data_IF_563786499233
#
_entry.id   IF_563786499233
#
_cell.length_a   1.000
_cell.length_b   1.000
_cell.length_c   1.000
_cell.angle_alpha   90.00
_cell.angle_beta   90.00
_cell.angle_gamma   90.00
#
_symmetry.space_group_name_H-M   'P 1'
#
loop_
_entity.id
_entity.type
_entity.pdbx_description
1 polymer ?
#
# COMPACT_ATOMS: atom_id res chain seq x y z
N UNK A 1 -15.98 14.86 -1.13
CA UNK A 1 -14.80 15.08 -0.31
C UNK A 1 -13.28 14.25 -0.50
N UNK A 2 -13.48 13.18 -0.27
CA UNK A 2 -12.01 12.23 -0.78
C UNK A 2 -11.66 12.24 -2.04
N UNK A 3 -12.79 12.27 -3.22
CA UNK A 3 -12.66 12.06 -4.43
C UNK A 3 -12.21 13.68 -4.60
N UNK A 4 -12.37 14.63 -4.05
CA UNK A 4 -12.09 16.04 -4.51
C UNK A 4 -10.45 16.28 -3.91
N UNK A 5 -10.48 15.88 -2.32
CA UNK A 5 -9.09 15.72 -2.17
C UNK A 5 -7.66 15.00 -3.24
N UNK A 6 -8.30 13.93 -3.78
CA UNK A 6 -7.69 13.24 -4.55
C UNK A 6 -7.69 13.47 -6.21
N UNK A 7 -8.28 14.56 -6.64
CA UNK A 7 -8.39 15.35 -7.92
C UNK A 7 -7.52 16.86 -7.63
N UNK A 8 -7.25 17.02 -5.76
CA UNK A 8 -7.29 18.29 -5.99
C UNK A 8 -7.89 19.79 -6.04
N UNK A 9 -8.99 18.94 -5.92
CA UNK A 9 -9.85 20.47 -6.23
C UNK A 9 -10.72 20.91 -4.86
N UNK A 10 -10.09 21.80 -4.18
CA UNK A 10 -10.53 22.32 -2.62
C UNK A 10 -11.65 23.00 -2.62
N UNK A 11 -12.47 23.57 -3.42
CA UNK A 11 -13.71 23.93 -3.51
C UNK A 11 -14.86 22.88 -3.39
N UNK A 12 -14.51 21.94 -4.43
CA UNK A 12 -15.53 20.38 -4.13
C UNK A 12 -15.13 20.17 -2.57
N UNK A 13 -14.07 20.21 -1.84
CA UNK A 13 -13.76 19.52 -0.42
C UNK A 13 -14.11 20.15 0.45
N UNK A 14 -14.01 21.50 0.52
CA UNK A 14 -14.22 22.17 1.49
C UNK A 14 -16.02 22.74 1.41
N UNK A 15 -16.64 22.77 0.59
CA UNK A 15 -18.55 22.41 0.00
C UNK A 15 -18.66 21.07 0.63
N UNK A 16 -17.88 19.98 0.76
CA UNK A 16 -18.67 18.77 1.56
C UNK A 16 -18.58 19.34 2.84
N UNK A 17 -18.08 20.21 3.69
CA UNK A 17 -18.72 20.09 5.18
C UNK A 17 -19.60 21.33 5.33
N UNK A 18 -20.76 21.06 6.21
CA UNK A 18 -21.92 21.69 6.80
C UNK A 18 -21.57 23.35 7.07
N UNK A 19 -19.85 22.96 7.88
CA UNK A 19 -19.61 24.38 8.93
C UNK A 19 -18.49 25.44 7.91
N UNK A 20 -18.05 24.52 6.60
CA UNK A 20 -17.12 25.38 5.35
C UNK A 20 -18.46 27.06 5.41
N UNK A 21 -19.83 26.94 5.17
CA UNK A 21 -20.07 28.11 5.09
C UNK A 21 -20.58 29.10 6.16
N UNK A 22 -19.67 28.88 6.82
CA UNK A 22 -19.49 29.82 8.50
C UNK A 22 -18.09 30.49 8.19
N UNK A 23 -17.36 29.62 7.60
CA UNK A 23 -15.83 30.19 7.65
C UNK A 23 -15.60 31.98 6.75
N UNK A 24 -14.45 32.46 7.29
CA UNK A 24 -14.06 33.65 6.59
C UNK A 24 -13.40 33.26 5.32
N UNK A 25 -12.99 34.34 4.62
CA UNK A 25 -12.69 34.59 3.39
C UNK A 25 -11.12 34.23 3.69
N UNK A 26 -10.43 34.59 5.18
CA UNK A 26 -9.36 34.49 5.64
C UNK A 26 -8.95 32.90 5.81
N UNK A 27 -10.28 33.10 6.82
CA UNK A 27 -9.47 30.91 6.79
C UNK A 27 -9.99 29.73 5.65
N UNK A 28 -11.22 30.26 4.63
CA UNK A 28 -10.99 29.31 3.77
C UNK A 28 -9.69 29.53 2.86
N UNK A 29 -8.92 30.65 2.58
CA UNK A 29 -7.02 30.79 2.08
C UNK A 29 -6.42 30.28 2.81
N UNK A 30 -6.19 30.15 3.70
CA UNK A 30 -5.59 29.43 4.42
C UNK A 30 -5.64 28.21 4.72
N UNK A 31 -6.86 27.57 4.52
CA UNK A 31 -7.35 25.68 4.91
C UNK A 31 -6.42 25.61 3.04
N UNK A 32 -6.94 26.44 2.03
CA UNK A 32 -6.22 26.15 0.74
C UNK A 32 -5.23 26.53 0.95
N UNK A 33 -4.65 26.89 1.06
CA UNK A 33 -2.85 26.61 1.47
C UNK A 33 -2.48 25.76 1.48
N UNK A 34 -2.84 24.89 2.81
CA UNK A 34 -2.46 23.76 3.64
C UNK A 34 -3.04 22.33 2.34
N UNK A 35 -4.24 22.89 2.27
CA UNK A 35 -4.89 21.60 1.42
C UNK A 35 -3.91 21.18 -0.05
N UNK A 36 -3.22 22.01 -0.56
CA UNK A 36 -2.28 22.13 -1.72
C UNK A 36 -1.51 21.68 -1.74
N UNK A 37 -0.85 21.97 -0.08
CA UNK A 37 0.96 20.95 0.58
C UNK A 37 0.04 19.50 0.83
N UNK A 38 -0.79 18.89 1.25
CA UNK A 38 -0.68 17.75 1.16
C UNK A 38 -0.62 16.85 0.07
N UNK A 39 0.26 15.37 0.29
CA UNK A 39 0.25 14.16 -0.82
C UNK A 39 0.12 13.32 -0.24
N UNK A 40 -1.38 13.05 0.16
CA UNK A 40 -1.86 11.74 0.40
C UNK A 40 -3.24 11.42 -0.23
N UNK A 41 -3.40 10.30 -0.70
CA UNK A 41 -3.96 9.76 -1.56
C UNK A 41 -5.00 9.09 -0.39
N UNK A 42 -6.42 9.42 -0.92
CA UNK A 42 -7.47 8.82 0.16
C UNK A 42 -7.97 7.70 -0.79
N UNK A 43 -8.67 6.26 -0.06
CA UNK A 43 -9.46 5.17 -0.41
C UNK A 43 -10.57 5.27 0.84
N UNK A 44 -11.80 4.56 0.56
CA UNK A 44 -13.19 4.69 1.50
C UNK A 44 -13.47 3.30 1.38
N UNK A 45 -13.14 2.33 2.65
CA UNK A 45 -14.09 1.11 2.28
C UNK A 45 -15.04 1.22 3.21
N UNK A 46 -16.49 0.91 2.91
CA UNK A 46 -17.50 1.25 3.38
C UNK A 46 -18.07 -0.33 4.47
N UNK A 47 -17.77 0.24 5.43
CA UNK A 47 -18.58 -0.62 6.74
C UNK A 47 -20.20 -0.75 6.83
N UNK A 48 -20.78 0.04 7.50
CA UNK A 48 -22.14 -0.02 7.44
C UNK A 48 -22.81 2.08 7.41
N UNK A 49 -24.07 2.01 7.31
CA UNK A 49 -25.11 3.22 7.00
C UNK A 49 -26.19 3.25 7.82
N UNK A 50 -26.89 4.16 8.22
CA UNK A 50 -27.77 4.54 8.76
C UNK A 50 -28.53 6.00 8.06
N UNK A 51 -29.60 5.44 7.54
CA UNK A 51 -30.19 6.78 6.74
C UNK A 51 -31.36 6.99 7.47
N UNK A 52 -31.32 8.26 7.83
CA UNK A 52 -32.84 9.51 8.11
C UNK A 52 -33.21 10.08 6.99
N UNK A 53 -34.21 11.09 7.11
CA UNK A 53 -34.50 11.86 6.94
C UNK A 53 -33.80 13.07 6.50
N UNK A 54 -33.48 13.75 7.45
CA UNK A 54 -32.41 14.57 7.69
C UNK A 54 -30.86 14.48 8.24
N UNK A 55 -30.95 13.47 8.85
CA UNK A 55 -29.35 13.14 9.43
C UNK A 55 -29.00 12.13 8.47
N UNK A 56 -27.91 11.40 8.66
CA UNK A 56 -27.38 9.84 8.26
C UNK A 56 -25.98 9.49 8.91
N UNK A 57 -25.85 8.66 9.51
CA UNK A 57 -24.41 8.34 9.75
C UNK A 57 -24.26 6.79 8.85
N UNK A 58 -22.61 7.13 8.47
CA UNK A 58 -21.98 6.49 7.62
C UNK A 58 -20.55 5.76 8.29
N UNK A 59 -20.58 4.91 8.63
CA UNK A 59 -19.28 4.13 8.99
C UNK A 59 -18.72 3.35 8.51
N UNK A 60 -16.96 3.50 8.12
CA UNK A 60 -16.35 3.33 6.64
C UNK A 60 -14.27 3.21 7.40
N UNK A 61 -13.59 2.45 6.72
CA UNK A 61 -12.40 2.46 6.72
C UNK A 61 -11.55 4.21 5.93
N UNK A 62 -11.42 4.85 6.53
CA UNK A 62 -10.33 5.70 5.82
C UNK A 62 -8.83 4.71 5.53
N UNK A 63 -8.83 5.11 4.27
CA UNK A 63 -7.70 4.46 4.36
C UNK A 63 -6.45 5.64 3.07
N UNK A 64 -5.20 6.09 4.06
CA UNK A 64 -4.62 7.53 3.43
C UNK A 64 -3.35 6.28 2.74
N UNK A 65 -3.13 6.99 1.76
CA UNK A 65 -1.96 6.01 0.92
C UNK A 65 -1.07 7.31 0.98
N UNK A 66 0.67 7.51 1.14
CA UNK A 66 1.36 8.21 1.40
C UNK A 66 2.97 7.98 0.64
N UNK A 67 2.98 8.60 -0.21
CA UNK A 67 4.49 8.41 -0.71
C UNK A 67 5.48 9.36 0.07
N UNK A 68 6.68 8.89 0.38
CA UNK A 68 7.34 9.39 1.56
C UNK A 68 8.37 9.76 0.41
N UNK A 69 9.38 10.61 0.95
CA UNK A 69 10.33 11.32 0.26
C UNK A 69 11.66 10.85 -0.36
N UNK A 70 11.38 9.25 0.52
CA UNK A 70 12.56 8.64 0.58
C UNK A 70 11.86 7.13 -0.95
N UNK A 71 10.91 7.49 -1.31
CA UNK A 71 9.90 6.54 -2.56
C UNK A 71 9.27 5.27 -1.46
N UNK A 72 9.15 5.25 -0.67
CA UNK A 72 8.27 4.32 0.23
C UNK A 72 7.22 4.80 0.53
N UNK A 73 6.31 3.92 -0.02
CA UNK A 73 4.76 3.76 0.50
C UNK A 73 4.33 3.35 1.97
N UNK A 74 3.45 4.29 2.37
CA UNK A 74 2.91 4.30 3.76
C UNK A 74 1.56 3.95 3.52
N UNK A 75 0.83 3.48 4.45
CA UNK A 75 -0.43 2.89 4.81
C UNK A 75 -0.90 3.50 5.74
N UNK A 76 -2.00 4.17 6.02
CA UNK A 76 -2.82 4.53 7.58
C UNK A 76 -4.21 4.18 7.09
N UNK A 77 -4.60 3.35 8.15
CA UNK A 77 -6.22 3.20 7.63
C UNK A 77 -6.47 3.30 8.86
N UNK A 78 -8.52 4.32 9.38
CA UNK A 78 -8.46 4.94 10.49
C UNK A 78 -10.05 4.33 10.44
N UNK A 79 -10.71 3.69 11.12
CA UNK A 79 -12.58 3.88 11.14
C UNK A 79 -12.74 4.88 11.81
N UNK A 80 -13.87 6.01 11.12
CA UNK A 80 -14.60 6.82 10.85
C UNK A 80 -15.43 6.51 10.89
N UNK A 81 -16.97 7.45 11.43
CA UNK A 81 -18.21 7.65 11.71
C UNK A 81 -18.38 9.32 11.08
N UNK A 82 -18.90 8.89 9.95
CA UNK A 82 -19.26 10.49 9.21
C UNK A 82 -20.44 10.77 9.64
N UNK A 83 -20.88 12.04 10.67
CA UNK A 83 -22.53 12.21 10.29
C UNK A 83 -22.51 13.42 9.34
N UNK A 84 -23.65 12.81 8.66
CA UNK A 84 -23.97 13.51 7.90
C UNK A 84 -25.46 14.40 7.66
N UNK A 85 -25.46 15.67 7.16
CA UNK A 85 -26.84 16.48 7.31
C UNK A 85 -27.24 16.87 6.13
N UNK A 86 -28.45 16.67 5.79
CA UNK A 86 -29.65 16.83 4.64
C UNK A 86 -29.88 18.60 4.81
N UNK A 87 -29.40 19.40 3.81
CA UNK A 87 -28.88 20.53 3.77
C UNK A 87 -29.82 20.65 1.99
N UNK A 88 -31.33 21.58 2.01
CA UNK A 88 -31.48 21.45 0.73
C UNK A 88 -31.75 20.21 0.08
N UNK A 89 -31.04 19.58 -1.22
CA UNK A 89 -31.55 18.63 -2.18
C UNK A 89 -29.82 17.80 -1.69
N UNK A 90 -28.48 18.17 -1.20
CA UNK A 90 -27.69 17.91 -0.61
C UNK A 90 -27.19 17.44 0.62
N UNK A 91 -25.95 16.64 0.56
CA UNK A 91 -25.73 15.82 2.27
C UNK A 91 -24.12 17.00 2.12
N UNK A 92 -24.36 17.13 3.51
CA UNK A 92 -23.06 17.57 3.89
C UNK A 92 -22.36 16.83 5.02
N UNK A 93 -20.98 17.11 5.33
CA UNK A 93 -20.24 16.23 6.10
C UNK A 93 -20.59 17.46 7.72
N UNK A 94 -21.61 17.02 8.66
CA UNK A 94 -21.48 17.89 10.26
C UNK A 94 -20.29 17.18 10.99
N UNK A 95 -19.96 15.68 10.63
CA UNK A 95 -18.75 15.72 11.54
C UNK A 95 -18.17 14.26 11.11
N UNK A 96 -16.85 14.23 11.17
CA UNK A 96 -15.93 13.26 10.80
C UNK A 96 -15.59 12.65 13.24
N UNK A 97 -16.36 11.74 13.20
CA UNK A 97 -15.51 11.40 14.32
C UNK A 97 -14.62 9.56 14.28
N UNK A 98 -13.48 10.01 14.58
CA UNK A 98 -12.12 9.03 14.23
C UNK A 98 -12.52 8.03 15.42
N UNK A 99 -12.92 6.69 15.59
CA UNK A 99 -13.03 6.05 16.43
C UNK A 99 -12.21 4.91 16.90
N UNK A 100 -11.07 4.36 15.74
CA UNK A 100 -9.90 3.54 15.65
C UNK A 100 -8.85 4.24 14.88
N UNK A 101 -7.75 3.90 15.52
CA UNK A 101 -6.66 4.38 14.44
C UNK A 101 -5.65 2.75 14.08
N UNK A 102 -5.29 2.33 13.28
CA UNK A 102 -4.28 0.93 12.69
C UNK A 102 -3.12 1.54 12.83
N UNK A 103 -2.20 1.18 13.25
CA UNK A 103 -0.55 1.22 13.44
C UNK A 103 -0.77 1.72 11.54
N UNK A 104 0.74 2.92 10.92
CA UNK A 104 1.28 2.76 9.52
C UNK A 104 1.82 1.29 9.76
N UNK A 105 1.44 0.77 7.88
CA UNK A 105 2.19 -0.48 7.69
C UNK A 105 2.69 0.29 6.27
N UNK A 106 3.72 -0.42 5.93
CA UNK A 106 5.00 -0.39 4.65
C UNK A 106 4.54 -1.51 3.76
N UNK A 107 3.99 -2.06 3.35
CA UNK A 107 3.74 -3.46 2.09
C UNK A 107 4.84 -3.45 1.63
N UNK A 108 5.53 -2.28 1.18
CA UNK A 108 7.32 -2.66 0.89
C UNK A 108 8.28 -3.69 1.33
N UNK A 109 8.08 -3.66 2.66
CA UNK A 109 9.14 -4.03 3.65
C UNK A 109 8.90 -5.97 3.42
N UNK A 110 7.57 -6.50 3.55
CA UNK A 110 7.45 -7.87 3.25
C UNK A 110 8.34 -8.44 1.67
N UNK A 111 8.09 -7.72 0.95
CA UNK A 111 8.77 -7.66 -0.33
C UNK A 111 10.64 -7.31 -0.49
N UNK A 112 10.64 -6.49 0.53
CA UNK A 112 12.67 -6.31 0.83
C UNK A 112 12.69 -7.20 1.71
N UNK A 113 12.38 -8.10 2.52
CA UNK A 113 12.23 -9.16 3.66
C UNK A 113 12.41 -10.34 2.70
N UNK A 114 11.53 -10.87 1.30
CA UNK A 114 11.13 -11.95 0.73
C UNK A 114 12.68 -11.49 -0.16
N UNK A 115 13.23 -10.52 -0.67
CA UNK A 115 14.52 -10.67 -1.39
C UNK A 115 15.66 -10.55 -0.47
N UNK A 116 15.81 -10.34 0.70
CA UNK A 116 16.87 -10.46 1.42
C UNK A 116 17.22 -12.03 2.22
N UNK A 117 16.07 -12.38 2.34
CA UNK A 117 16.07 -13.81 3.08
C UNK A 117 16.10 -14.63 1.80
N UNK A 118 15.96 -14.03 0.56
CA UNK A 118 16.38 -15.06 -0.82
C UNK A 118 18.35 -15.31 -0.91
N UNK A 119 18.58 -14.07 -0.63
CA UNK A 119 19.88 -13.63 -0.65
C UNK A 119 20.99 -14.20 0.26
N UNK A 120 19.90 -14.04 1.94
CA UNK A 120 20.94 -14.78 2.37
C UNK A 120 20.50 -16.23 3.00
N UNK A 121 19.98 -17.37 1.67
CA UNK A 121 19.46 -18.48 1.69
C UNK A 121 18.70 -18.91 2.98
N UNK A 122 18.02 -17.94 3.65
CA UNK A 122 17.18 -17.92 5.33
C UNK A 122 15.64 -18.26 4.54
N UNK A 123 15.61 -20.07 4.04
CA UNK A 123 14.44 -21.03 4.23
C UNK A 123 13.19 -20.10 4.64
N UNK A 124 13.38 -20.01 6.35
CA UNK A 124 12.29 -19.91 7.54
C UNK A 124 11.62 -18.43 6.86
N UNK A 125 12.81 -17.44 7.08
CA UNK A 125 12.43 -16.11 6.91
C UNK A 125 11.61 -16.20 5.12
N UNK A 126 12.32 -16.67 4.63
CA UNK A 126 11.91 -16.90 2.82
C UNK A 126 10.12 -17.42 2.82
N UNK A 127 9.72 -18.14 3.32
CA UNK A 127 8.57 -18.89 3.46
C UNK A 127 7.57 -18.14 4.30
N UNK A 128 7.67 -17.25 5.34
CA UNK A 128 6.92 -16.98 6.08
C UNK A 128 6.89 -15.79 5.93
N UNK A 129 7.10 -15.03 4.49
CA UNK A 129 6.94 -13.68 3.74
C UNK A 129 5.45 -14.50 2.74
N UNK A 130 5.27 -15.02 2.80
CA UNK A 130 3.81 -16.08 1.65
C UNK A 130 2.99 -15.78 2.53
N UNK A 131 1.71 -15.81 2.23
CA UNK A 131 0.51 -16.01 2.40
C UNK A 131 0.15 -17.40 2.87
N UNK A 132 0.60 -18.13 1.56
CA UNK A 132 0.04 -19.96 1.89
C UNK A 132 0.67 -20.31 2.67
N UNK A 133 1.81 -19.98 3.30
CA UNK A 133 2.63 -20.64 4.04
C UNK A 133 1.66 -20.66 5.68
N UNK A 134 1.35 -19.75 5.53
CA UNK A 134 0.31 -19.62 6.86
C UNK A 134 -1.21 -20.41 7.27
N UNK A 135 -1.45 -21.31 5.70
CA UNK A 135 -2.13 -21.87 5.43
C UNK A 135 -1.87 -23.64 5.89
N UNK A 136 -0.23 -23.86 5.73
CA UNK A 136 -0.16 -25.33 5.89
C UNK A 136 0.56 -25.49 7.08
N UNK A 137 0.75 -27.03 6.94
CA UNK A 137 1.37 -27.16 8.31
C UNK A 137 2.59 -27.59 8.22
N UNK A 138 3.48 -27.88 9.18
CA UNK A 138 5.08 -27.63 9.28
C UNK A 138 5.85 -28.89 8.47
N UNK A 139 4.93 -30.16 8.27
CA UNK A 139 5.43 -31.14 7.34
C UNK A 139 5.42 -30.58 6.18
N UNK A 140 4.11 -30.17 5.77
CA UNK A 140 3.60 -29.38 3.93
C UNK A 140 4.97 -28.25 4.03
N UNK A 141 5.51 -27.24 4.83
CA UNK A 141 6.40 -26.53 5.36
C UNK A 141 8.20 -27.33 4.79
N UNK A 142 8.29 -28.41 5.34
CA UNK A 142 9.36 -28.57 5.46
C UNK A 142 9.97 -29.48 4.02
N UNK A 143 8.91 -29.60 3.36
CA UNK A 143 9.06 -30.47 1.97
C UNK A 143 9.26 -29.46 1.20
N UNK A 144 9.08 -28.33 1.41
CA UNK A 144 9.58 -26.83 0.67
C UNK A 144 10.44 -26.35 0.39
N UNK A 145 11.59 -26.92 1.44
CA UNK A 145 13.21 -26.48 2.21
C UNK A 145 14.01 -26.82 0.49
N UNK A 146 13.65 -28.10 0.71
CA UNK A 146 14.85 -28.56 -0.25
C UNK A 146 14.85 -28.23 -2.00
N UNK A 147 13.81 -28.01 -2.49
CA UNK A 147 14.01 -27.20 -4.04
C UNK A 147 14.41 -25.84 -4.26
N UNK A 148 14.96 -24.86 -3.16
CA UNK A 148 15.16 -23.64 -3.14
C UNK A 148 16.71 -23.03 -3.23
N UNK A 149 17.34 -23.80 -1.80
CA UNK A 149 18.70 -23.33 -2.02
C UNK A 149 19.77 -24.41 -2.23
N UNK A 150 19.35 -25.45 -3.04
CA UNK A 150 20.49 -26.33 -3.42
C UNK A 150 21.69 -25.61 -4.48
N UNK A 151 23.13 -26.00 -4.17
CA UNK A 151 23.88 -26.22 -4.96
C UNK A 151 24.42 -24.97 -6.42
N UNK A 152 23.55 -23.82 -6.08
CA UNK A 152 23.76 -22.74 -7.33
C UNK A 152 25.15 -22.46 -7.38
N UNK A 153 25.76 -22.63 -8.91
CA UNK A 153 27.34 -22.14 -8.86
C UNK A 153 27.53 -20.44 -9.12
N UNK A 154 25.72 -19.73 -9.04
CA UNK A 154 25.59 -18.41 -9.22
C UNK A 154 25.42 -17.72 -7.91
N UNK A 155 26.25 -16.33 -7.27
CA UNK A 155 25.53 -15.69 -6.66
C UNK A 155 24.50 -14.74 -6.88
N UNK A 156 23.45 -14.51 -6.41
CA UNK A 156 22.36 -13.74 -6.41
C UNK A 156 22.29 -12.88 -5.47
N UNK A 157 22.11 -11.60 -5.87
CA UNK A 157 21.76 -10.12 -5.13
C UNK A 157 20.51 -9.90 -5.63
N UNK A 158 19.77 -9.24 -5.08
CA UNK A 158 18.51 -8.66 -5.42
C UNK A 158 18.04 -7.29 -5.08
N UNK A 159 18.00 -6.33 -5.51
CA UNK A 159 17.09 -4.82 -4.97
C UNK A 159 16.00 -4.96 -5.38
N UNK A 160 15.23 -3.75 -4.47
CA UNK A 160 13.79 -3.05 -5.35
C UNK A 160 13.71 -1.22 -5.63
N UNK A 161 13.23 -0.89 -6.82
CA UNK A 161 12.88 0.05 -7.15
C UNK A 161 11.45 0.41 -7.19
N UNK A 162 11.17 0.72 -5.79
CA UNK A 162 9.48 0.93 -5.97
C UNK A 162 8.70 1.67 -7.18
N UNK A 163 8.27 1.35 -7.89
CA UNK A 163 7.04 1.98 -9.22
C UNK A 163 5.86 3.21 -8.19
N UNK A 164 4.69 1.85 -8.04
CA UNK A 164 3.56 2.83 -7.59
C UNK A 164 2.66 1.40 -6.15
N UNK A 165 1.90 2.07 -5.31
CA UNK A 165 1.38 1.56 -4.98
C UNK A 165 -0.19 1.25 -4.93
N UNK A 166 -1.01 0.56 -5.49
CA UNK A 166 -2.56 0.54 -5.25
C UNK A 166 -3.16 0.30 -4.28
N UNK A 167 -3.98 0.82 -3.86
CA UNK A 167 -4.95 -0.01 -2.93
C UNK A 167 -6.14 -0.60 -2.82
N UNK A 168 -6.55 -1.82 -2.72
CA UNK A 168 -8.08 -2.27 -3.45
C UNK A 168 -8.82 -2.07 -2.37
N UNK A 169 -8.18 -2.51 -0.88
CA UNK A 169 -9.25 -2.23 0.57
C UNK A 169 -8.25 -2.74 1.60
N UNK A 170 -8.72 -2.66 2.74
CA UNK A 170 -7.82 -2.24 3.95
C UNK A 170 -6.67 -3.58 4.13
N UNK A 171 -7.45 -4.78 3.12
CA UNK A 171 -6.38 -5.79 3.35
C UNK A 171 -5.80 -6.07 2.34
N UNK A 172 -5.78 -5.40 0.69
CA UNK A 172 -5.21 -6.16 -0.07
C UNK A 172 -4.49 -4.85 -0.84
N UNK A 173 -3.45 -4.77 -1.48
CA UNK A 173 -2.81 -3.82 -2.17
C UNK A 173 -2.21 -4.95 -3.31
N UNK A 174 -1.39 -3.57 -4.29
CA UNK A 174 -0.81 -4.31 -5.34
C UNK A 174 0.18 -3.33 -5.02
N UNK A 175 1.67 -4.08 -5.13
CA UNK A 175 2.85 -2.98 -5.14
C UNK A 175 3.94 -3.16 -6.29
N UNK A 176 4.12 -2.53 -7.30
CA UNK A 176 4.41 -2.43 -8.47
C UNK A 176 6.42 -2.00 -8.38
N UNK A 177 7.10 -2.50 -8.77
CA UNK A 177 8.64 -2.09 -8.58
C UNK A 177 9.67 -3.19 -9.87
N UNK A 178 10.58 -2.55 -9.68
CA UNK A 178 11.83 -3.28 -10.56
C UNK A 178 12.75 -4.19 -9.59
N UNK A 179 12.91 -5.73 -9.82
CA UNK A 179 13.59 -6.04 -9.52
C UNK A 179 14.90 -5.72 -9.94
N UNK A 180 16.23 -5.34 -9.47
CA UNK A 180 17.59 -5.27 -9.64
C UNK A 180 18.35 -6.47 -9.50
N UNK A 181 18.83 -7.46 -10.30
CA UNK A 181 19.45 -8.84 -9.98
C UNK A 181 20.53 -8.80 -10.59
N UNK A 182 21.74 -8.58 -9.84
CA UNK A 182 22.73 -9.25 -9.75
C UNK A 182 22.93 -10.69 -10.07
N UNK A 183 23.76 -11.31 -10.59
CA UNK A 183 24.24 -12.75 -10.38
C UNK A 183 25.49 -12.88 -11.39
N UNK A 184 26.36 -13.34 -10.08
CA UNK A 184 27.66 -13.06 -10.45
C UNK A 184 28.04 -15.13 -10.24
N UNK A 185 29.40 -15.24 -11.10
CA UNK A 185 30.08 -16.50 -10.71
C UNK A 185 31.54 -15.93 -11.15
N UNK A 186 32.25 -16.91 -11.27
CA UNK A 186 33.85 -16.71 -11.59
C UNK A 186 34.24 -15.53 -12.53
N UNK A 187 33.16 -15.96 -14.07
CA UNK A 187 34.04 -15.41 -15.39
C UNK A 187 32.97 -15.13 -15.35
N UNK A 188 32.04 -14.30 -14.80
CA UNK A 188 30.51 -13.39 -15.35
C UNK A 188 29.62 -13.19 -14.88
N UNK A 189 29.20 -11.84 -14.79
CA UNK A 189 28.47 -10.46 -14.52
C UNK A 189 27.24 -10.59 -15.03
N UNK A 190 26.20 -10.62 -14.76
CA UNK A 190 25.37 -10.35 -15.28
C UNK A 190 23.97 -9.30 -14.08
N UNK A 191 23.82 -7.94 -14.80
CA UNK A 191 22.16 -7.49 -14.09
C UNK A 191 21.45 -7.47 -15.08
N UNK A 192 20.14 -7.40 -14.57
CA UNK A 192 18.79 -7.61 -14.52
C UNK A 192 18.21 -6.91 -14.49
N UNK A 193 17.37 -6.07 -15.02
CA UNK A 193 15.97 -5.33 -14.29
C UNK A 193 14.85 -5.74 -15.16
N UNK A 194 13.88 -6.61 -14.14
CA UNK A 194 12.65 -7.00 -14.06
C UNK A 194 11.51 -6.02 -13.37
N UNK A 195 10.29 -6.23 -14.05
CA UNK A 195 9.03 -5.84 -13.50
C UNK A 195 8.14 -6.55 -12.66
N UNK A 196 8.07 -6.10 -11.68
CA UNK A 196 7.24 -6.70 -10.86
C UNK A 196 6.17 -6.40 -10.25
N UNK A 197 4.67 -7.08 -10.18
CA UNK A 197 4.07 -6.49 -9.51
C UNK A 197 3.55 -7.72 -8.67
N UNK A 198 3.54 -7.33 -7.34
CA UNK A 198 3.50 -8.37 -6.05
C UNK A 198 1.82 -7.84 -5.45
N UNK A 199 0.66 -8.68 -4.95
CA UNK A 199 0.11 -9.04 -4.82
C UNK A 199 0.20 -9.16 -3.49
N UNK A 200 -0.22 -8.01 -2.27
CA UNK A 200 -0.19 -8.42 -0.49
C UNK A 200 -1.19 -8.16 -0.35
N UNK A 201 -1.17 -9.05 0.88
CA UNK A 201 -2.76 -9.78 1.55
C UNK A 201 -2.51 -9.33 2.87
N UNK A 202 -2.75 -8.92 4.19
CA UNK A 202 -3.18 -8.38 5.07
C UNK A 202 -3.31 -9.59 5.93
N UNK A 203 -2.94 -10.64 7.07
CA UNK A 203 -3.18 -11.28 7.71
C UNK A 203 -2.72 -11.34 9.21
N UNK A 204 -3.88 -10.63 10.45
CA UNK A 204 -3.02 -10.76 11.83
C UNK A 204 -2.61 -8.99 11.67
N UNK A 205 -2.58 -8.23 10.85
CA UNK A 205 -2.15 -6.77 10.94
C UNK A 205 -0.80 -6.95 10.35
N UNK A 206 -0.42 -8.19 9.72
CA UNK A 206 1.11 -7.99 9.15
C UNK A 206 0.72 -8.34 7.34
N UNK A 207 1.59 -7.59 6.59
CA UNK A 207 1.33 -8.06 4.88
C UNK A 207 2.22 -9.13 4.92
N UNK A 208 1.63 -9.96 3.61
CA UNK A 208 2.23 -11.34 2.99
C UNK A 208 1.85 -11.43 1.69
N UNK A 209 2.90 -11.75 1.09
CA UNK A 209 3.07 -12.00 -0.70
C UNK A 209 1.89 -13.31 -0.70
N UNK A 210 0.88 -12.64 -1.14
CA UNK A 210 -0.33 -13.94 -2.14
C UNK A 210 0.28 -14.35 -3.48
N UNK A 211 0.90 -13.78 -3.98
CA UNK A 211 1.62 -14.25 -5.43
C UNK A 211 2.46 -12.71 -6.02
N UNK A 212 2.93 -13.03 -7.16
CA UNK A 212 3.49 -12.26 -8.16
C UNK A 212 3.10 -12.49 -9.59
N UNK A 213 2.97 -11.13 -9.72
CA UNK A 213 2.95 -11.02 -11.84
C UNK A 213 4.44 -10.41 -12.24
N UNK A 214 4.74 -11.00 -12.83
CA UNK A 214 5.99 -11.45 -13.69
C UNK A 214 5.88 -10.07 -15.15
N UNK A 215 6.53 -8.62 -15.28
CA UNK A 215 6.08 -7.76 -16.35
C UNK A 215 7.65 -8.38 -17.15
N UNK A 216 7.37 -6.99 -17.88
CA UNK A 216 8.70 -7.04 -18.86
C UNK A 216 10.30 -7.10 -18.09
N UNK A 217 11.15 -7.80 -18.60
CA UNK A 217 12.55 -8.30 -18.21
C UNK A 217 13.21 -7.21 -19.13
N UNK A 218 14.55 -6.78 -19.38
CA UNK A 218 15.92 -6.70 -19.69
C UNK A 218 16.89 -6.80 -19.15
N UNK A 219 17.89 -7.35 -19.83
CA UNK A 219 19.35 -7.47 -19.81
C UNK A 219 20.10 -6.18 -19.92
N UNK A 220 20.30 -5.62 -18.43
CA UNK A 220 21.14 -4.07 -18.25
C UNK A 220 22.60 -4.26 -18.75
N UNK A 221 23.60 -5.22 -18.43
CA UNK A 221 24.50 -5.56 -18.43
C UNK A 221 25.17 -6.84 -18.52
N UNK A 222 26.04 -7.27 -19.17
CA UNK A 222 26.60 -8.62 -19.54
C UNK A 222 28.14 -8.52 -19.37
N UNK A 223 29.25 -8.64 -18.58
CA UNK A 223 30.29 -8.42 -18.61
C UNK A 223 31.23 -10.08 -18.17
N UNK A 224 32.09 -10.01 -18.87
CA UNK A 224 32.76 -11.47 -18.99
C UNK A 224 34.33 -10.91 -18.44
N UNK A 225 34.98 -11.73 -17.44
CA UNK A 225 36.26 -11.74 -16.98
C UNK A 225 37.26 -12.30 -17.74
#
# INVERSE_FOLDING_TARGET
MYDASNNNDFDQYIGSFYAADMLSENDIESLKQTFYNERIQYTIEPLEHTYGNRIAEFTYLEIAKLRGNNNRFAISTKKVTAILVKMNSEWKILMLDYIESYPFSIPQDVVTSFYNARNARDFDAYINCFYFADLLNESDLESLKYPYFEGSPYTYESEIEPVSLSVTDSNNVEFKYYELQTITTDKTKLLRKTEFTAYLKKKNNEWKIEYFDVGSDEITILERY
#
